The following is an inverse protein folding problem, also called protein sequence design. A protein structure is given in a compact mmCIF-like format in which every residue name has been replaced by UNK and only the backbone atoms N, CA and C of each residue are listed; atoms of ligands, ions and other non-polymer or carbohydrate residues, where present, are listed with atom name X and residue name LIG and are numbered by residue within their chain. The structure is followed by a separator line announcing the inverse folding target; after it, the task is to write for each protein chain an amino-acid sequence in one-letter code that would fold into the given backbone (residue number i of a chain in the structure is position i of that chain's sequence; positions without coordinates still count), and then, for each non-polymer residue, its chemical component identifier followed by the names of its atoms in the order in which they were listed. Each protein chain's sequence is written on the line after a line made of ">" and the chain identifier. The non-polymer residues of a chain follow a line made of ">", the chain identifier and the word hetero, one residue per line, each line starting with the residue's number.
data_IF_516461105014
#
_entry.id   IF_516461105014
#
_cell.length_a   1.000
_cell.length_b   1.000
_cell.length_c   1.000
_cell.angle_alpha   90.00
_cell.angle_beta   90.00
_cell.angle_gamma   90.00
#
_symmetry.space_group_name_H-M   'P 1'
#
loop_
_entity.id
_entity.type
_entity.pdbx_description
1 polymer ?
#
# COMPACT_ATOMS: atom_id res chain seq x y z
N UNK A 1 74.81 13.34 -6.37
CA UNK A 1 73.78 13.11 -7.72
C UNK A 1 72.26 13.89 -7.19
N UNK A 2 72.00 14.43 -6.64
CA UNK A 2 70.59 14.62 -5.82
C UNK A 2 69.59 15.46 -6.78
N UNK A 3 69.69 16.58 -7.26
CA UNK A 3 69.23 17.70 -8.02
C UNK A 3 68.38 17.09 -8.91
N UNK A 4 68.36 16.11 -9.91
CA UNK A 4 67.60 15.77 -11.03
C UNK A 4 66.56 14.92 -10.63
N UNK A 5 66.66 13.65 -9.53
CA UNK A 5 65.75 12.40 -9.56
C UNK A 5 64.24 13.74 -8.95
N UNK A 6 64.72 14.90 -8.42
CA UNK A 6 63.75 15.70 -8.09
C UNK A 6 63.12 16.65 -8.69
N UNK A 7 63.52 16.86 -9.67
CA UNK A 7 63.04 17.49 -10.95
C UNK A 7 61.33 16.97 -12.01
N UNK A 8 62.44 15.38 -12.09
CA UNK A 8 61.39 14.74 -12.68
C UNK A 8 60.15 13.93 -11.76
N UNK A 9 60.21 13.88 -10.32
CA UNK A 9 59.06 13.89 -9.50
C UNK A 9 57.99 15.01 -9.60
N UNK A 10 58.99 15.87 -9.93
CA UNK A 10 57.54 17.18 -9.53
C UNK A 10 56.88 17.42 -11.09
N UNK A 11 57.59 17.03 -12.13
CA UNK A 11 57.17 17.33 -13.46
C UNK A 11 56.11 16.18 -13.52
N UNK A 12 56.36 14.57 -13.06
CA UNK A 12 55.57 13.59 -13.30
C UNK A 12 54.15 13.59 -12.51
N UNK A 13 54.02 14.93 -11.34
CA UNK A 13 53.17 14.86 -10.23
C UNK A 13 52.25 15.88 -11.04
N UNK A 14 52.65 16.43 -11.55
CA UNK A 14 51.68 17.94 -12.22
C UNK A 14 50.84 17.10 -13.33
N UNK A 15 51.66 16.41 -13.83
CA UNK A 15 51.11 16.01 -15.59
C UNK A 15 49.73 14.84 -14.77
N UNK A 16 50.29 14.11 -14.08
CA UNK A 16 48.98 13.09 -13.24
C UNK A 16 47.86 13.49 -12.80
N UNK A 17 48.13 15.06 -11.93
CA UNK A 17 46.76 15.76 -11.95
C UNK A 17 45.78 16.14 -12.35
N UNK A 18 46.40 16.79 -13.71
CA UNK A 18 45.53 17.02 -15.07
C UNK A 18 44.67 16.42 -15.39
N UNK A 19 45.09 15.25 -15.40
CA UNK A 19 44.29 14.28 -16.28
C UNK A 19 43.29 13.54 -15.61
N UNK A 20 42.90 13.96 -13.91
CA UNK A 20 42.05 13.42 -12.87
C UNK A 20 40.65 14.57 -13.04
N UNK A 21 41.23 15.47 -13.62
CA UNK A 21 40.03 16.62 -13.12
C UNK A 21 39.13 16.93 -14.72
N UNK A 22 39.30 16.05 -15.09
CA UNK A 22 38.44 15.55 -16.64
C UNK A 22 37.46 15.06 -16.21
N UNK A 23 37.15 14.23 -15.24
CA UNK A 23 36.38 12.74 -14.70
C UNK A 23 35.19 13.51 -13.98
N UNK A 24 35.11 14.41 -12.82
CA UNK A 24 34.36 15.33 -12.30
C UNK A 24 33.60 16.38 -13.50
N UNK A 25 33.61 16.31 -14.98
CA UNK A 25 33.02 17.08 -15.40
C UNK A 25 31.36 16.84 -15.68
N UNK A 26 30.87 17.56 -14.76
CA UNK A 26 29.18 16.95 -15.01
C UNK A 26 28.27 16.30 -14.20
N UNK A 27 28.14 16.43 -12.36
CA UNK A 27 27.14 15.59 -12.10
C UNK A 27 26.08 15.75 -12.89
N UNK A 28 25.65 16.70 -13.74
CA UNK A 28 24.18 16.89 -14.21
C UNK A 28 24.27 16.32 -15.76
N UNK A 29 24.85 15.56 -16.17
CA UNK A 29 24.43 14.70 -17.50
C UNK A 29 23.04 14.17 -17.08
N UNK A 30 22.15 14.26 -17.91
CA UNK A 30 21.06 13.59 -17.98
C UNK A 30 20.89 12.36 -18.63
N UNK A 31 20.97 11.44 -17.76
CA UNK A 31 20.82 9.61 -18.25
C UNK A 31 19.96 9.62 -19.86
N UNK A 32 20.87 8.95 -20.83
CA UNK A 32 19.90 8.58 -21.80
C UNK A 32 18.99 8.05 -21.50
N UNK A 33 17.44 7.95 -22.05
CA UNK A 33 15.92 7.71 -22.17
C UNK A 33 16.42 5.87 -22.97
N UNK A 34 15.94 4.55 -22.28
CA UNK A 34 15.96 3.60 -22.99
C UNK A 34 15.16 3.36 -23.77
N UNK A 35 15.04 3.44 -25.76
CA UNK A 35 14.29 3.33 -26.62
C UNK A 35 13.79 2.19 -26.51
N UNK A 36 13.84 1.01 -25.97
CA UNK A 36 12.61 0.08 -25.49
C UNK A 36 11.42 -0.07 -24.59
N UNK A 37 11.88 1.37 -23.95
CA UNK A 37 11.01 1.65 -23.18
C UNK A 37 9.55 1.97 -23.79
N UNK A 38 8.14 1.43 -23.42
CA UNK A 38 7.02 2.10 -23.35
C UNK A 38 6.64 3.70 -23.42
N UNK A 39 7.52 3.89 -22.37
CA UNK A 39 7.51 5.67 -22.08
C UNK A 39 8.63 6.46 -22.85
N UNK A 40 8.98 5.97 -23.82
CA UNK A 40 10.17 6.49 -24.10
C UNK A 40 10.19 7.72 -24.34
N UNK A 41 9.06 7.79 -25.37
CA UNK A 41 8.69 9.25 -26.24
C UNK A 41 8.40 10.55 -25.29
N UNK A 42 7.39 10.24 -24.72
CA UNK A 42 6.82 10.24 -23.64
C UNK A 42 7.75 11.18 -22.54
N UNK A 43 9.14 10.74 -22.19
CA UNK A 43 9.91 10.92 -20.76
C UNK A 43 10.74 11.91 -21.95
N UNK A 44 10.92 11.67 -22.95
CA UNK A 44 11.78 12.69 -23.75
C UNK A 44 11.45 13.89 -23.87
N UNK A 45 9.97 13.82 -24.39
CA UNK A 45 9.09 14.71 -24.44
C UNK A 45 9.25 15.68 -23.35
N UNK A 46 9.09 15.40 -22.14
CA UNK A 46 8.84 15.72 -20.52
C UNK A 46 10.51 16.30 -20.18
N UNK A 47 11.48 15.32 -20.33
CA UNK A 47 12.80 15.96 -20.50
C UNK A 47 13.21 17.46 -21.48
N UNK A 48 12.60 16.90 -22.43
CA UNK A 48 13.28 18.36 -23.24
C UNK A 48 12.39 19.68 -23.09
N UNK A 49 11.11 19.50 -22.41
CA UNK A 49 10.23 20.54 -22.15
C UNK A 49 10.29 21.24 -20.79
N UNK A 50 11.20 22.34 -20.60
CA UNK A 50 11.17 23.60 -19.76
C UNK A 50 10.03 23.83 -19.08
N UNK A 51 9.96 23.06 -18.07
CA UNK A 51 8.40 23.86 -17.29
C UNK A 51 9.25 25.35 -16.60
N UNK A 52 8.43 26.17 -15.91
CA UNK A 52 8.70 27.35 -15.51
C UNK A 52 9.75 27.07 -14.37
N UNK A 53 10.40 27.54 -14.12
CA UNK A 53 10.89 27.28 -12.83
C UNK A 53 10.74 28.45 -11.40
N UNK A 54 10.12 27.78 -10.60
CA UNK A 54 9.70 28.05 -9.20
C UNK A 54 10.77 29.39 -8.78
N UNK A 55 10.56 30.27 -9.07
CA UNK A 55 11.11 31.67 -8.10
C UNK A 55 11.19 31.30 -6.67
N UNK A 56 11.83 32.01 -5.87
CA UNK A 56 12.04 32.12 -4.42
C UNK A 56 10.85 32.95 -4.01
N UNK A 57 10.41 34.13 -4.81
CA UNK A 57 9.15 34.89 -4.74
C UNK A 57 8.40 33.97 -4.40
N UNK A 58 8.19 32.83 -5.53
CA UNK A 58 6.82 31.95 -5.64
C UNK A 58 7.05 30.80 -4.22
N UNK A 59 7.65 31.04 -3.00
CA UNK A 59 7.60 30.27 -1.72
C UNK A 59 6.27 31.25 -1.00
N UNK A 60 4.93 30.31 -0.49
CA UNK A 60 3.89 31.60 -0.12
C UNK A 60 4.27 31.85 1.17
N UNK A 61 4.02 32.74 1.82
CA UNK A 61 4.48 33.45 2.88
C UNK A 61 3.94 32.54 4.17
N UNK A 62 4.72 32.51 5.01
CA UNK A 62 4.44 31.43 5.92
C UNK A 62 3.24 32.05 6.94
N UNK A 63 2.46 30.97 6.70
CA UNK A 63 1.01 31.16 7.41
C UNK A 63 1.30 31.62 9.03
N UNK A 64 0.33 32.80 9.24
CA UNK A 64 0.06 33.71 10.27
C UNK A 64 -1.02 33.13 11.24
N UNK A 65 -1.64 31.99 10.58
CA UNK A 65 -3.03 31.76 11.50
C UNK A 65 -2.39 29.85 12.60
N UNK A 66 -1.05 29.59 12.37
CA UNK A 66 -0.60 28.57 13.53
C UNK A 66 -1.20 28.98 15.04
N UNK A 67 -1.83 27.47 15.04
CA UNK A 67 -2.56 27.56 16.07
C UNK A 67 -1.30 28.11 17.66
N UNK A 68 -1.63 28.78 18.91
CA UNK A 68 -0.51 28.75 20.12
C UNK A 68 -0.10 28.00 20.61
N UNK A 69 0.57 27.41 21.36
CA UNK A 69 0.90 26.65 22.46
C UNK A 69 -0.52 26.21 23.04
N UNK A 70 -0.94 27.22 23.35
CA UNK A 70 -2.18 27.61 24.64
C UNK A 70 -3.49 26.59 23.42
N UNK A 71 -3.32 26.93 22.67
CA UNK A 71 -4.65 26.04 21.76
C UNK A 71 -4.32 25.16 21.15
N UNK A 72 -3.39 24.51 21.23
CA UNK A 72 -2.89 23.49 21.06
C UNK A 72 -3.00 22.27 22.44
N UNK A 73 -2.55 22.94 23.39
CA UNK A 73 -2.89 22.40 24.64
C UNK A 73 -4.04 22.28 24.87
N UNK A 74 -5.30 23.31 24.75
CA UNK A 74 -6.37 22.84 24.90
C UNK A 74 -7.21 21.86 23.99
N UNK A 75 -7.06 21.94 22.59
CA UNK A 75 -7.27 20.62 21.88
C UNK A 75 -6.88 19.58 22.35
N UNK A 76 -5.68 19.56 22.99
CA UNK A 76 -5.00 17.65 22.84
C UNK A 76 -6.06 17.51 24.30
N UNK A 77 -6.24 18.51 25.62
CA UNK A 77 -7.32 18.03 26.64
C UNK A 77 -8.63 17.77 25.90
N UNK A 78 -9.45 18.22 25.21
CA UNK A 78 -10.83 17.71 24.58
C UNK A 78 -10.80 16.78 23.53
N UNK A 79 -9.64 16.32 23.03
CA UNK A 79 -9.62 14.82 22.94
C UNK A 79 -9.32 13.92 23.58
N UNK A 80 -8.49 14.03 24.51
CA UNK A 80 -8.46 13.27 25.02
C UNK A 80 -9.92 13.07 26.03
N UNK A 81 -10.19 14.08 26.56
CA UNK A 81 -11.72 13.98 27.29
C UNK A 81 -12.92 13.24 25.93
N UNK A 82 -12.67 13.55 24.57
CA UNK A 82 -13.57 12.73 23.71
C UNK A 82 -13.20 11.27 23.43
N UNK A 83 -12.00 11.25 23.69
CA UNK A 83 -11.71 9.56 23.79
C UNK A 83 -12.30 8.81 25.08
N UNK A 84 -11.64 9.29 26.04
CA UNK A 84 -12.14 8.59 27.56
C UNK A 84 -13.92 8.38 27.34
N UNK A 85 -14.53 9.58 26.92
CA UNK A 85 -15.87 9.48 26.52
C UNK A 85 -16.35 8.21 25.61
N UNK A 86 -15.68 8.72 24.34
CA UNK A 86 -16.18 7.34 23.17
C UNK A 86 -15.79 6.11 24.12
N UNK A 87 -14.36 5.49 24.46
CA UNK A 87 -13.87 4.38 25.48
C UNK A 87 -15.13 3.90 26.41
N UNK A 88 -16.05 4.79 27.12
CA UNK A 88 -16.93 4.59 27.68
C UNK A 88 -18.54 4.15 27.03
N UNK A 89 -18.96 5.05 25.73
CA UNK A 89 -19.74 4.91 25.36
C UNK A 89 -19.48 3.51 24.17
N UNK A 90 -18.68 3.01 23.83
CA UNK A 90 -18.32 1.34 23.19
C UNK A 90 -18.07 0.59 24.40
N UNK A 91 -17.88 1.27 25.53
CA UNK A 91 -17.39 -0.28 26.17
C UNK A 91 -18.68 -1.74 26.36
N UNK A 92 -18.11 -3.21 26.21
CA UNK A 92 -18.72 -4.31 26.20
C UNK A 92 -19.97 -3.89 26.90
N UNK A 93 -21.04 -4.00 26.20
CA UNK A 93 -22.75 -4.41 26.59
C UNK A 93 -23.34 -2.83 26.96
N UNK A 94 -22.58 -1.94 26.53
CA UNK A 94 -23.40 -0.29 26.95
C UNK A 94 -24.23 -0.70 25.45
N UNK A 95 -23.73 -1.48 24.32
CA UNK A 95 -24.97 -1.58 22.49
C UNK A 95 -25.28 -2.71 23.07
N UNK A 96 -27.04 -2.74 22.61
CA UNK A 96 -27.46 -3.35 22.47
C UNK A 96 -28.34 -3.65 21.14
N UNK A 97 -27.84 -5.06 20.72
CA UNK A 97 -28.79 -5.40 19.37
C UNK A 97 -29.95 -5.18 19.32
N UNK A 98 -30.55 -4.38 19.10
CA UNK A 98 -32.46 -4.41 19.02
C UNK A 98 -32.78 -4.82 17.59
N UNK A 99 -33.85 -5.67 17.34
CA UNK A 99 -34.49 -5.45 16.33
C UNK A 99 -33.90 -6.79 15.08
N UNK A 100 -32.57 -7.55 15.92
CA UNK A 100 -32.09 -8.48 14.77
C UNK A 100 -32.71 -9.40 13.73
N UNK A 101 -33.80 -9.66 14.48
CA UNK A 101 -35.19 -10.59 14.12
C UNK A 101 -35.77 -9.79 12.97
N UNK A 102 -36.14 -8.78 13.28
CA UNK A 102 -37.38 -7.61 12.14
C UNK A 102 -36.37 -7.42 10.83
N UNK A 103 -35.16 -7.47 11.16
CA UNK A 103 -33.86 -6.68 10.18
C UNK A 103 -33.73 -8.10 9.30
N UNK A 104 -33.35 -8.72 9.80
CA UNK A 104 -33.36 -10.31 9.16
C UNK A 104 -34.49 -10.85 8.37
N UNK A 105 -35.56 -10.65 8.76
CA UNK A 105 -36.67 -11.19 8.00
C UNK A 105 -37.05 -10.09 7.17
N UNK A 106 -36.73 -8.83 7.32
CA UNK A 106 -36.35 -8.12 6.08
C UNK A 106 -35.46 -8.30 4.60
N UNK A 107 -34.15 -8.65 5.79
CA UNK A 107 -32.96 -9.19 4.71
C UNK A 107 -33.74 -10.68 3.70
N UNK A 108 -34.30 -11.04 4.58
CA UNK A 108 -34.94 -12.60 3.85
C UNK A 108 -35.99 -11.98 2.51
N UNK A 109 -36.92 -11.39 3.10
CA UNK A 109 -37.74 -10.74 1.78
C UNK A 109 -37.26 -10.16 0.66
N UNK A 110 -36.48 -9.05 1.14
CA UNK A 110 -35.26 -8.02 0.46
C UNK A 110 -34.52 -9.21 -0.64
N UNK A 111 -33.92 -9.73 -0.07
CA UNK A 111 -33.07 -11.54 -0.79
C UNK A 111 -34.40 -11.89 -1.77
N UNK A 112 -35.48 -12.24 -1.33
CA UNK A 112 -36.06 -12.66 -2.72
C UNK A 112 -35.67 -13.98 -3.06
N UNK A 113 -35.24 -14.76 -1.82
CA UNK A 113 -34.65 -16.42 -2.29
C UNK A 113 -35.83 -17.21 -2.53
N UNK A 114 -35.44 -17.66 -3.80
CA UNK A 114 -36.57 -18.72 -4.57
C UNK A 114 -37.15 -19.70 -3.30
N UNK A 115 -38.37 -19.72 -3.63
CA UNK A 115 -39.40 -20.85 -2.39
C UNK A 115 -38.29 -21.87 -2.65
N UNK A 116 -38.06 -22.51 -1.94
CA UNK A 116 -37.41 -23.67 -1.55
C UNK A 116 -38.34 -24.85 -1.98
N UNK A 117 -38.51 -25.13 -3.04
CA UNK A 117 -39.47 -26.26 -3.78
C UNK A 117 -39.29 -27.33 -2.83
N UNK A 118 -40.41 -27.75 -2.84
CA UNK A 118 -40.65 -29.08 -2.21
C UNK A 118 -39.73 -30.61 -2.96
N UNK A 119 -38.56 -30.82 -2.19
CA UNK A 119 -37.98 -31.62 -3.31
C UNK A 119 -38.56 -32.72 -4.26
N UNK A 120 -38.22 -32.54 -5.65
CA UNK A 120 -38.85 -33.35 -6.44
C UNK A 120 -38.38 -34.72 -6.30
N UNK A 121 -39.00 -35.50 -6.99
CA UNK A 121 -38.64 -36.97 -7.42
C UNK A 121 -37.44 -37.20 -7.48
N UNK A 122 -36.98 -36.51 -8.69
CA UNK A 122 -35.69 -36.41 -9.33
C UNK A 122 -34.86 -36.06 -7.92
N UNK A 123 -34.78 -35.00 -7.27
CA UNK A 123 -34.14 -35.01 -6.04
C UNK A 123 -33.77 -35.96 -5.38
N UNK A 124 -35.07 -36.61 -5.17
CA UNK A 124 -35.08 -38.11 -3.93
C UNK A 124 -33.75 -38.87 -4.94
N UNK A 125 -34.18 -39.19 -5.94
CA UNK A 125 -33.66 -40.69 -6.80
C UNK A 125 -31.79 -39.72 -7.07
N UNK A 126 -31.92 -38.70 -6.88
CA UNK A 126 -30.37 -38.23 -7.00
C UNK A 126 -29.88 -38.38 -5.58
N UNK A 127 -30.50 -37.69 -4.42
CA UNK A 127 -29.90 -38.47 -3.19
C UNK A 127 -30.04 -39.33 -3.04
N UNK A 128 -30.59 -40.69 -3.04
CA UNK A 128 -30.78 -41.74 -2.88
C UNK A 128 -29.06 -42.65 -3.73
N UNK A 129 -28.97 -42.27 -4.94
CA UNK A 129 -28.17 -42.66 -6.14
C UNK A 129 -26.75 -41.81 -5.06
N UNK A 130 -26.39 -40.58 -4.36
CA UNK A 130 -25.57 -39.93 -3.92
C UNK A 130 -25.24 -40.54 -3.15
N UNK A 131 -25.89 -41.23 -1.90
CA UNK A 131 -26.20 -41.85 -0.48
C UNK A 131 -25.46 -43.51 -1.26
N UNK A 132 -25.92 -44.24 -2.16
CA UNK A 132 -25.39 -45.20 -2.93
C UNK A 132 -23.86 -45.32 -3.22
N UNK A 133 -23.76 -44.21 -3.90
CA UNK A 133 -22.40 -44.25 -4.18
C UNK A 133 -21.54 -43.73 -3.14
N UNK A 134 -21.37 -42.77 -2.35
CA UNK A 134 -20.63 -42.88 -0.87
C UNK A 134 -20.35 -43.83 -0.04
N UNK A 135 -21.54 -45.07 -0.15
CA UNK A 135 -21.58 -46.51 1.13
C UNK A 135 -21.06 -47.59 -0.05
N UNK A 136 -21.17 -46.85 -1.04
CA UNK A 136 -19.87 -48.31 -2.42
C UNK A 136 -18.59 -47.56 -2.01
N UNK A 137 -18.29 -46.61 -1.50
CA UNK A 137 -17.02 -45.77 -1.42
C UNK A 137 -16.56 -46.14 -0.09
N UNK A 138 -17.68 -46.33 0.71
CA UNK A 138 -16.63 -46.63 2.42
C UNK A 138 -16.45 -48.06 2.54
N UNK A 139 -15.55 -47.65 2.41
CA UNK A 139 -14.36 -49.01 3.09
C UNK A 139 -14.61 -49.51 4.80
N UNK A 140 -15.67 -50.77 4.44
CA UNK A 140 -15.71 -50.97 6.23
C UNK A 140 -14.53 -51.18 7.06
N UNK A 141 -14.20 -50.48 7.98
CA UNK A 141 -12.97 -50.61 8.65
C UNK A 141 -12.74 -51.77 9.30
N UNK A 142 -11.47 -52.27 9.40
CA UNK A 142 -10.94 -53.53 9.52
C UNK A 142 -11.37 -54.43 10.63
N UNK A 143 -11.75 -54.84 10.79
CA UNK A 143 -12.68 -56.09 11.96
C UNK A 143 -11.68 -56.82 12.31
N UNK A 144 -10.67 -56.52 12.54
CA UNK A 144 -9.90 -57.46 13.67
C UNK A 144 -8.93 -56.26 15.06
N UNK A 145 -9.43 -56.65 16.20
CA UNK A 145 -8.61 -55.79 17.10
C UNK A 145 -6.81 -56.55 17.14
N UNK A 146 -5.88 -56.23 16.70
CA UNK A 146 -4.37 -56.42 17.54
C UNK A 146 -4.32 -56.83 18.94
#
# INVERSE_FOLDING_TARGET
>A
MNGETRKIVRVGLILGFAAGVTACASPFSSSKVDPSSPVAAAATAAANTKGPRRKFSDIPVIPKDVPTNAQIRANVVQQQAAGAALTKATAPNTWELKDSEPYAAKARRDANPPALAAPTEADRANTEAFARAARGRASAPPSQPQ
#
